data_IF_538580682031
#
_entry.id   IF_538580682031
#
_cell.length_a   1.000
_cell.length_b   1.000
_cell.length_c   1.000
_cell.angle_alpha   90.00
_cell.angle_beta   90.00
_cell.angle_gamma   90.00
#
_symmetry.space_group_name_H-M   'P 1'
#
loop_
_entity.id
_entity.type
_entity.pdbx_description
1 polymer ?
#
# COMPACT_ATOMS: atom_id res chain seq x y z
N UNK A 1 -2.81 1.34 17.12
CA UNK A 1 -2.37 1.10 16.12
C UNK A 1 -2.39 1.63 14.99
N UNK A 2 -1.44 1.81 14.48
CA UNK A 2 -1.63 3.27 13.43
C UNK A 2 -2.01 2.95 12.09
N UNK A 3 -2.90 3.56 11.16
CA UNK A 3 -3.28 2.69 10.38
C UNK A 3 -3.28 4.19 8.92
N UNK A 4 -2.88 3.06 7.38
CA UNK A 4 -2.09 4.10 6.20
C UNK A 4 -2.63 3.74 5.03
N UNK A 5 -3.27 4.64 4.46
CA UNK A 5 -3.77 4.26 2.60
C UNK A 5 -2.40 5.25 2.17
N UNK A 6 -2.35 3.88 1.50
CA UNK A 6 -1.75 3.89 -0.28
C UNK A 6 -2.42 4.69 -1.65
N UNK A 7 -2.36 5.63 -2.11
CA UNK A 7 -2.89 5.76 -3.15
C UNK A 7 -2.28 5.89 -4.24
N UNK A 8 -1.85 4.68 -5.18
CA UNK A 8 -1.36 4.12 -6.35
C UNK A 8 -0.57 2.67 -6.49
N UNK A 9 -1.00 1.82 -6.90
CA UNK A 9 -0.30 0.29 -6.71
C UNK A 9 1.16 0.43 -7.73
N UNK A 10 1.76 1.41 -8.18
CA UNK A 10 3.17 1.47 -8.72
C UNK A 10 4.58 1.56 -8.07
N UNK A 11 5.28 1.19 -8.45
CA UNK A 11 6.82 0.63 -7.63
C UNK A 11 6.67 1.20 -6.48
N UNK A 12 6.88 2.66 -6.23
CA UNK A 12 6.93 3.42 -5.01
C UNK A 12 5.57 3.12 -3.97
N UNK A 13 4.68 2.95 -4.51
CA UNK A 13 3.43 3.29 -3.62
C UNK A 13 3.10 1.60 -2.88
N UNK A 14 3.60 0.43 -3.74
CA UNK A 14 3.74 -0.84 -3.36
C UNK A 14 5.24 -0.92 -2.05
N UNK A 15 6.55 -0.04 -2.67
CA UNK A 15 6.98 -0.01 -1.74
C UNK A 15 6.76 0.52 -0.08
N UNK A 16 6.28 1.71 -0.39
CA UNK A 16 5.89 2.20 0.55
C UNK A 16 4.78 1.66 1.76
N UNK A 17 3.59 0.81 1.04
CA UNK A 17 2.90 -0.07 1.77
C UNK A 17 3.74 -0.98 2.43
N UNK A 18 4.16 -1.62 1.47
CA UNK A 18 5.03 -3.11 2.38
C UNK A 18 5.97 -2.35 3.43
N UNK A 19 6.63 -1.47 3.79
CA UNK A 19 7.07 -0.43 4.81
C UNK A 19 6.22 -0.61 5.99
N UNK A 20 5.26 0.20 5.46
CA UNK A 20 4.32 0.74 6.55
C UNK A 20 3.62 -0.54 7.37
N UNK A 21 3.31 -1.66 6.97
CA UNK A 21 2.96 -2.95 6.70
C UNK A 21 4.68 -3.93 7.69
N UNK A 22 5.37 -3.52 7.06
CA UNK A 22 6.45 -4.00 8.52
C UNK A 22 6.49 -3.58 9.51
N UNK A 23 5.94 -1.90 9.53
CA UNK A 23 6.46 -1.17 10.85
C UNK A 23 4.92 -1.46 11.48
N UNK A 24 3.89 -2.35 11.45
CA UNK A 24 2.72 -2.71 12.18
C UNK A 24 1.67 -1.86 11.83
N UNK A 25 1.68 -1.23 11.00
CA UNK A 25 0.50 -0.60 10.33
C UNK A 25 -0.31 -1.52 9.47
N UNK A 26 -1.99 -0.93 10.13
CA UNK A 26 -2.77 -1.64 9.06
C UNK A 26 -2.84 -0.69 7.79
N UNK A 27 -2.53 -1.39 6.63
CA UNK A 27 -2.52 -1.04 5.57
C UNK A 27 -3.17 -1.28 4.46
N UNK A 28 -3.82 -0.13 3.55
CA UNK A 28 -4.99 -0.51 2.37
C UNK A 28 -4.17 0.27 0.96
N UNK A 29 -4.20 -0.34 0.21
CA UNK A 29 -3.46 -0.32 -1.02
C UNK A 29 -4.47 -0.49 -2.18
N UNK A 30 -4.26 0.99 -2.74
CA UNK A 30 -5.42 1.21 -3.36
C UNK A 30 -5.05 1.95 -4.82
N UNK A 31 -5.34 0.86 -6.37
CA UNK A 31 -4.54 1.81 -7.34
C UNK A 31 -6.06 1.34 -8.35
N UNK A 32 -6.08 2.67 -9.51
CA UNK A 32 -6.99 2.45 -10.09
C UNK A 32 -7.14 1.60 -11.25
N UNK A 33 -5.70 0.88 -11.51
CA UNK A 33 -5.97 -0.46 -12.58
C UNK A 33 -5.81 -1.47 -11.60
N UNK A 34 -7.21 -2.68 -11.78
CA UNK A 34 -6.68 -3.71 -10.45
C UNK A 34 -5.83 -4.89 -11.31
N UNK A 35 -5.41 -4.49 -12.56
CA UNK A 35 -4.11 -5.51 -12.81
C UNK A 35 -3.05 -5.52 -12.16
N UNK A 36 -2.70 -3.98 -11.74
CA UNK A 36 -1.58 -3.53 -10.78
C UNK A 36 -1.63 -4.08 -9.24
N UNK A 37 -2.61 -4.79 -8.74
CA UNK A 37 -2.97 -5.16 -7.73
C UNK A 37 -3.22 -6.05 -7.65
N UNK A 38 -3.20 -7.48 -7.00
CA UNK A 38 -3.34 -8.98 -6.72
C UNK A 38 -3.57 -9.44 -4.91
#
# INVERSE_FOLDING_TARGET
MKRVAVIGGGAWGTALALVAARAGAGVVLWARDPAIIT
#
